data_IF_938682220854
#
_entry.id   IF_938682220854
#
_cell.length_a   1.000
_cell.length_b   1.000
_cell.length_c   1.000
_cell.angle_alpha   90.00
_cell.angle_beta   90.00
_cell.angle_gamma   90.00
#
_symmetry.space_group_name_H-M   'P 1'
#
loop_
_entity.id
_entity.type
_entity.pdbx_description
1 polymer ?
#
# COMPACT_ATOMS: atom_id res chain seq x y z
N UNK A 1 -55.26 -4.26 1.80
CA UNK A 1 -53.71 -4.65 0.61
C UNK A 1 -52.93 -3.51 0.31
N UNK A 2 -52.80 -2.13 0.46
CA UNK A 2 -52.26 -1.24 0.51
C UNK A 2 -51.13 -1.06 1.26
N UNK A 3 -51.45 -0.93 1.97
CA UNK A 3 -50.15 -0.93 3.17
C UNK A 3 -49.04 -1.79 2.88
N UNK A 4 -49.10 -3.43 2.55
CA UNK A 4 -48.15 -4.06 2.43
C UNK A 4 -47.52 -3.61 0.68
N UNK A 5 -48.24 -3.04 -0.29
CA UNK A 5 -47.32 -2.72 -1.33
C UNK A 5 -46.91 -1.32 -0.83
N UNK A 6 -47.06 -0.45 0.03
CA UNK A 6 -46.34 0.82 0.20
C UNK A 6 -45.31 0.07 0.74
N UNK A 7 -45.45 -0.78 1.89
CA UNK A 7 -44.01 -1.20 2.77
C UNK A 7 -42.79 -1.80 1.62
N UNK A 8 -43.19 -2.84 0.57
CA UNK A 8 -42.71 -3.20 -0.06
C UNK A 8 -42.00 -2.33 -1.35
N UNK A 9 -42.65 -1.28 -1.55
CA UNK A 9 -42.24 -0.11 -2.45
C UNK A 9 -40.91 0.58 -1.72
N UNK A 10 -41.35 1.22 -0.22
CA UNK A 10 -40.22 1.90 0.56
C UNK A 10 -38.97 0.25 0.59
N UNK A 11 -39.40 -0.55 0.78
CA UNK A 11 -37.95 -1.84 0.86
C UNK A 11 -37.60 -1.89 -1.06
N UNK A 12 -38.42 -1.58 -1.67
CA UNK A 12 -37.30 -2.03 -3.25
C UNK A 12 -36.58 -0.11 -3.46
N UNK A 13 -36.99 0.94 -2.95
CA UNK A 13 -36.64 1.99 -3.01
C UNK A 13 -35.36 1.72 -1.75
N UNK A 14 -35.68 1.71 -0.79
CA UNK A 14 -34.39 1.81 0.02
C UNK A 14 -33.40 0.90 -0.49
N UNK A 15 -33.55 -0.06 -1.09
CA UNK A 15 -32.66 -1.04 -1.90
C UNK A 15 -31.67 -0.14 -2.99
N UNK A 16 -32.44 0.40 -3.51
CA UNK A 16 -31.93 1.11 -4.74
C UNK A 16 -30.66 2.14 -4.26
N UNK A 17 -30.99 2.75 -2.75
CA UNK A 17 -29.85 4.03 -2.48
C UNK A 17 -28.88 3.16 -2.06
N UNK A 18 -28.61 2.07 -2.05
CA UNK A 18 -27.46 1.14 -1.36
C UNK A 18 -26.27 1.22 -2.93
N UNK A 19 -26.75 1.70 -4.54
CA UNK A 19 -26.32 1.74 -5.15
C UNK A 19 -25.59 3.21 -5.31
N UNK A 20 -24.35 3.09 -4.98
CA UNK A 20 -22.95 4.35 -5.00
C UNK A 20 -22.35 3.83 -5.89
N UNK A 21 -22.55 3.31 -7.14
CA UNK A 21 -21.55 2.91 -8.44
C UNK A 21 -21.25 4.64 -8.95
N UNK A 22 -19.81 4.78 -7.71
CA UNK A 22 -19.25 5.56 -8.45
C UNK A 22 -17.58 5.15 -8.18
N UNK A 23 -16.93 4.95 -9.23
CA UNK A 23 -15.72 3.89 -9.35
C UNK A 23 -14.79 3.89 -7.79
N UNK A 24 -14.65 2.93 -7.84
CA UNK A 24 -13.32 2.87 -6.05
C UNK A 24 -12.07 2.05 -6.78
N UNK A 25 -11.25 2.44 -6.58
CA UNK A 25 -9.80 2.08 -6.90
C UNK A 25 -9.42 0.90 -5.69
N UNK A 26 -10.04 -0.39 -5.70
CA UNK A 26 -10.16 -1.24 -4.30
C UNK A 26 -8.76 -1.39 -4.14
N UNK A 27 -8.39 -1.70 -2.72
CA UNK A 27 -6.80 -1.83 -2.18
C UNK A 27 -6.32 -2.74 -3.06
N UNK A 28 -5.56 -2.25 -3.43
CA UNK A 28 -4.48 -3.94 -3.92
C UNK A 28 -3.41 -4.44 -2.81
N UNK A 29 -3.75 -5.20 -1.77
CA UNK A 29 -2.84 -5.42 -1.44
C UNK A 29 -2.15 -6.96 -1.88
N UNK A 30 -1.13 -7.26 -0.83
CA UNK A 30 0.12 -8.18 -1.43
C UNK A 30 -0.56 -9.36 0.14
N UNK A 31 -1.07 -9.03 1.02
CA UNK A 31 -1.51 -9.85 1.77
C UNK A 31 -2.65 -10.29 1.46
N UNK A 32 -3.01 -11.77 1.42
CA UNK A 32 -2.28 -13.00 2.62
C UNK A 32 -0.86 -13.63 2.02
N UNK A 33 -0.62 -13.25 1.20
CA UNK A 33 0.63 -13.74 0.08
C UNK A 33 2.19 -13.13 0.31
N UNK A 34 2.82 -13.75 -0.26
CA UNK A 34 3.97 -13.46 -0.12
C UNK A 34 4.75 -12.66 -1.64
N UNK A 35 3.37 -13.47 -2.50
CA UNK A 35 3.96 -12.38 -3.51
C UNK A 35 3.38 -10.82 -3.64
N UNK A 36 4.37 -10.04 -4.30
CA UNK A 36 3.74 -8.70 -4.94
C UNK A 36 3.08 -8.41 -6.43
N UNK A 37 1.59 -7.99 -6.20
CA UNK A 37 1.57 -7.76 -7.36
C UNK A 37 2.14 -6.57 -8.23
N UNK A 38 1.90 -6.72 -9.54
CA UNK A 38 2.92 -5.70 -10.96
C UNK A 38 2.11 -4.57 -10.44
N UNK A 39 0.79 -4.18 -9.93
CA UNK A 39 0.63 -2.66 -10.15
C UNK A 39 1.05 -2.10 -8.72
N UNK A 40 1.24 -0.99 -8.77
CA UNK A 40 1.66 0.51 -7.77
C UNK A 40 0.27 0.64 -6.89
N UNK A 41 0.42 0.84 -5.74
CA UNK A 41 -0.74 1.61 -4.61
C UNK A 41 -1.81 3.00 -5.06
N UNK A 42 -0.51 3.37 -6.15
CA UNK A 42 -1.26 4.46 -6.95
C UNK A 42 -0.55 6.01 -6.23
N UNK A 43 -0.13 7.49 -7.05
CA UNK A 43 0.41 8.35 -6.86
C UNK A 43 0.07 9.21 -5.46
N UNK A 44 0.76 9.25 -4.41
CA UNK A 44 0.29 9.97 -3.11
C UNK A 44 -0.43 8.84 -2.04
N UNK A 45 0.08 8.20 -2.68
CA UNK A 45 -0.90 6.88 -1.70
C UNK A 45 -0.08 5.93 -0.58
N UNK A 46 -0.31 5.96 0.59
CA UNK A 46 0.62 5.33 1.49
C UNK A 46 -0.85 3.88 1.75
N UNK A 47 0.04 3.00 1.88
CA UNK A 47 -0.65 1.74 1.97
C UNK A 47 -0.18 0.75 3.40
N UNK A 48 -0.62 0.51 4.34
CA UNK A 48 0.29 -0.14 5.52
C UNK A 48 -0.40 -1.43 5.38
N UNK A 49 0.10 -2.56 5.69
CA UNK A 49 0.05 -4.12 5.81
C UNK A 49 0.51 -4.37 7.23
N UNK A 50 -0.22 -5.46 8.07
CA UNK A 50 0.34 -6.15 9.22
C UNK A 50 -0.46 -7.43 9.07
N UNK A 51 0.33 -8.35 9.82
CA UNK A 51 0.46 -9.34 10.24
C UNK A 51 0.93 -10.60 11.40
N UNK A 52 0.10 -10.81 12.18
CA UNK A 52 0.24 -11.68 13.43
C UNK A 52 0.40 -13.20 13.06
N UNK A 53 1.41 -13.83 13.09
CA UNK A 53 1.32 -15.13 12.52
C UNK A 53 2.04 -16.22 13.66
N UNK A 54 1.35 -16.95 13.84
CA UNK A 54 1.89 -18.39 14.55
C UNK A 54 3.13 -19.46 13.90
N UNK A 55 4.33 -19.76 14.35
CA UNK A 55 5.16 -20.37 13.71
C UNK A 55 5.38 -21.81 14.33
N UNK A 56 5.36 -22.58 13.53
CA UNK A 56 5.94 -24.09 14.05
C UNK A 56 6.73 -24.57 13.11
N UNK A 57 8.26 -24.73 13.77
CA UNK A 57 9.49 -25.33 13.27
C UNK A 57 9.86 -25.85 13.59
N UNK A 58 10.31 -27.65 12.95
CA UNK A 58 10.25 -28.93 13.56
C UNK A 58 11.69 -29.22 12.90
N UNK A 59 12.65 -29.63 12.96
CA UNK A 59 13.64 -30.40 12.39
C UNK A 59 14.34 -31.59 12.46
N UNK A 60 14.27 -32.48 11.63
CA UNK A 60 14.72 -33.89 11.89
C UNK A 60 15.65 -34.38 11.97
N UNK A 61 16.81 -33.24 11.17
CA UNK A 61 18.25 -34.14 11.87
C UNK A 61 18.50 -33.17 12.84
N UNK A 62 18.54 -32.30 13.08
CA UNK A 62 19.04 -31.72 14.58
C UNK A 62 18.35 -31.78 15.62
N UNK A 63 17.23 -32.43 15.04
CA UNK A 63 16.09 -32.66 16.22
C UNK A 63 15.75 -31.64 17.14
N UNK A 64 15.47 -30.12 16.37
CA UNK A 64 15.30 -29.41 17.65
C UNK A 64 13.60 -29.13 17.34
N UNK A 65 12.73 -28.45 17.61
CA UNK A 65 11.76 -27.70 17.67
C UNK A 65 11.71 -26.20 17.96
N UNK A 66 10.99 -25.13 17.08
CA UNK A 66 10.66 -23.64 17.08
C UNK A 66 9.27 -23.58 17.45
N UNK A 67 9.03 -22.98 18.62
CA UNK A 67 7.41 -22.57 18.58
C UNK A 67 7.46 -20.75 19.06
N UNK A 68 6.76 -20.19 18.11
CA UNK A 68 6.33 -18.90 18.34
C UNK A 68 5.60 -17.99 17.62
N UNK A 69 5.84 -16.99 17.77
CA UNK A 69 4.80 -15.50 16.75
C UNK A 69 5.79 -14.96 15.88
N UNK A 70 5.17 -14.37 14.80
CA UNK A 70 6.00 -13.41 14.25
C UNK A 70 5.14 -12.04 13.54
N UNK A 71 5.41 -10.92 13.65
CA UNK A 71 4.74 -10.03 13.35
C UNK A 71 5.30 -9.56 12.06
N UNK A 72 4.34 -9.03 11.48
CA UNK A 72 5.04 -8.69 9.86
C UNK A 72 4.27 -7.45 9.72
N UNK A 73 5.20 -6.19 9.25
CA UNK A 73 4.82 -5.07 8.70
C UNK A 73 5.12 -4.96 7.56
N UNK A 74 4.38 -4.40 6.54
CA UNK A 74 5.03 -3.48 5.52
C UNK A 74 4.20 -1.96 5.06
N UNK A 75 5.32 -1.41 4.81
CA UNK A 75 4.68 -0.03 4.26
C UNK A 75 4.52 0.04 2.63
N UNK A 76 3.94 0.76 2.06
CA UNK A 76 3.94 0.96 1.05
C UNK A 76 3.78 2.42 0.56
N UNK A 77 4.25 3.44 -0.25
CA UNK A 77 4.25 4.22 -0.80
C UNK A 77 4.40 4.94 -2.16
N UNK A 78 3.24 4.63 -2.78
CA UNK A 78 3.49 5.59 -4.33
C UNK A 78 4.31 6.85 -4.59
N UNK A 79 5.26 7.13 -5.25
CA UNK A 79 5.70 8.61 -4.64
C UNK A 79 4.89 9.47 -5.87
N UNK A 80 5.67 9.67 -7.04
CA UNK A 80 5.26 10.78 -8.09
C UNK A 80 4.44 10.39 -9.12
N UNK A 81 4.76 9.04 -9.95
CA UNK A 81 4.14 8.81 -10.80
C UNK A 81 3.62 7.36 -10.21
N UNK A 82 2.47 7.28 -11.12
CA UNK A 82 1.14 5.84 -10.35
C UNK A 82 2.09 4.53 -10.64
N UNK A 83 2.94 4.71 -11.67
CA UNK A 83 3.78 3.04 -12.10
C UNK A 83 4.95 3.16 -10.93
N UNK A 84 5.65 4.14 -10.00
CA UNK A 84 6.52 3.82 -8.93
C UNK A 84 5.63 4.00 -7.73
N UNK A 85 6.30 2.62 -6.92
CA UNK A 85 6.28 3.01 -5.53
C UNK A 85 7.56 2.43 -4.84
N UNK A 86 7.65 2.64 -3.63
CA UNK A 86 8.81 2.35 -2.56
C UNK A 86 7.95 1.31 -1.51
N UNK A 87 8.70 0.40 -1.13
CA UNK A 87 8.11 -0.33 0.31
C UNK A 87 9.41 -0.42 0.78
N UNK A 88 8.61 -0.58 2.40
CA UNK A 88 10.02 -1.17 3.51
C UNK A 88 9.02 -2.30 4.12
N UNK A 89 9.32 -3.69 4.02
CA UNK A 89 8.98 -5.21 4.56
C UNK A 89 9.87 -5.31 5.92
N UNK A 90 9.61 -5.55 6.91
CA UNK A 90 9.49 -5.62 8.53
C UNK A 90 9.20 -6.98 9.09
N UNK A 91 10.14 -8.07 9.78
CA UNK A 91 9.54 -8.93 9.94
C UNK A 91 9.94 -9.04 11.65
N UNK A 92 9.27 -9.33 12.54
CA UNK A 92 9.87 -9.46 13.91
C UNK A 92 9.41 -10.68 14.48
N UNK A 93 10.51 -11.52 14.81
CA UNK A 93 10.02 -12.57 15.38
C UNK A 93 10.25 -13.10 16.48
N UNK A 94 9.71 -13.85 17.14
CA UNK A 94 10.23 -14.42 18.88
C UNK A 94 9.24 -15.77 18.95
N UNK A 95 10.57 -16.49 19.29
CA UNK A 95 10.01 -17.83 19.63
C UNK A 95 10.88 -18.60 20.56
N UNK A 96 10.12 -19.88 21.12
CA UNK A 96 11.14 -20.78 21.91
C UNK A 96 11.73 -22.22 21.26
N UNK A 97 12.83 -21.65 21.04
CA UNK A 97 13.92 -22.74 20.38
C UNK A 97 14.06 -23.70 21.58
N UNK A 98 13.73 -25.36 21.51
CA UNK A 98 13.94 -26.41 22.15
C UNK A 98 14.89 -27.37 21.36
N UNK A 99 15.52 -28.09 22.06
CA UNK A 99 16.67 -29.28 21.62
C UNK A 99 17.06 -29.86 22.60
N UNK A 100 17.17 -30.96 22.37
CA UNK A 100 17.65 -32.16 23.21
C UNK A 100 18.65 -31.47 24.49
N UNK A 101 19.38 -30.21 24.53
CA UNK A 101 20.67 -29.76 25.66
C UNK A 101 20.09 -28.67 25.86
N UNK A 102 19.18 -28.09 24.77
CA UNK A 102 19.41 -26.39 25.21
C UNK A 102 17.66 -26.17 24.52
N UNK A 103 17.34 -25.15 25.76
CA UNK A 103 16.22 -24.64 25.63
C UNK A 103 16.54 -22.48 25.86
N UNK A 104 16.12 -21.87 24.51
CA UNK A 104 16.13 -20.61 24.54
C UNK A 104 14.72 -20.08 23.58
N UNK A 105 14.57 -18.97 24.71
CA UNK A 105 14.47 -17.80 23.41
C UNK A 105 14.64 -17.09 22.62
N UNK A 106 14.31 -17.17 21.43
CA UNK A 106 14.94 -16.22 20.52
C UNK A 106 14.22 -15.22 20.55
N UNK A 107 14.52 -14.00 19.99
CA UNK A 107 13.95 -12.67 19.93
C UNK A 107 14.59 -11.88 18.71
N UNK A 108 13.83 -11.32 17.39
CA UNK A 108 14.68 -10.29 16.33
C UNK A 108 14.11 -10.20 15.27
N UNK A 109 14.33 -9.03 14.70
CA UNK A 109 14.39 -9.01 13.23
C UNK A 109 14.68 -9.86 12.53
N UNK A 110 14.00 -10.46 12.10
CA UNK A 110 14.37 -11.33 11.17
C UNK A 110 14.32 -11.08 9.71
N UNK A 111 13.97 -9.84 9.52
CA UNK A 111 13.91 -9.43 7.98
C UNK A 111 13.57 -7.80 8.08
N UNK A 112 14.35 -7.10 7.23
CA UNK A 112 14.46 -5.90 6.97
C UNK A 112 14.72 -5.53 5.50
N UNK A 113 13.95 -5.17 4.77
CA UNK A 113 13.99 -4.98 3.30
C UNK A 113 13.33 -4.06 2.89
N UNK A 114 14.26 -2.74 2.28
CA UNK A 114 13.59 -1.68 1.70
C UNK A 114 13.44 -1.94 0.35
N UNK A 115 12.75 -1.19 -0.57
CA UNK A 115 12.95 -1.00 -2.20
C UNK A 115 11.84 -0.37 -3.01
N UNK A 116 11.62 -0.46 -4.21
CA UNK A 116 11.48 0.19 -5.36
C UNK A 116 10.72 -0.70 -6.34
N UNK A 117 9.40 -0.23 -6.74
CA UNK A 117 8.54 -0.96 -7.79
C UNK A 117 8.64 -0.32 -8.66
N UNK A 118 8.83 -0.33 -9.86
CA UNK A 118 8.14 0.31 -11.44
C UNK A 118 7.38 -0.79 -12.01
N UNK A 119 6.32 0.04 -12.85
CA UNK A 119 5.36 -0.74 -13.18
C UNK A 119 5.85 -0.39 -14.88
N UNK A 120 6.07 -1.38 -15.44
CA UNK A 120 6.70 -1.04 -16.74
C UNK A 120 5.48 -1.06 -18.11
N UNK A 121 4.96 -2.24 -18.25
CA UNK A 121 3.82 -2.64 -19.03
C UNK A 121 2.12 -2.80 -18.50
N UNK A 122 1.58 -2.01 -18.35
CA UNK A 122 0.20 -2.23 -18.54
C UNK A 122 -0.57 -2.24 -19.75
N UNK A 123 -1.27 -3.67 -19.59
CA UNK A 123 -1.97 -3.91 -20.79
C UNK A 123 -3.57 -3.65 -20.45
N UNK A 124 -3.88 -3.07 -19.95
CA UNK A 124 -5.12 -2.48 -19.32
C UNK A 124 -5.38 -1.05 -19.17
N UNK A 125 -4.30 -0.30 -19.88
CA UNK A 125 -3.98 1.14 -19.63
C UNK A 125 -5.14 1.67 -20.68
N UNK A 126 -5.97 1.07 -21.98
CA UNK A 126 -6.86 1.40 -22.63
C UNK A 126 -8.53 1.28 -22.12
N UNK A 127 -8.27 0.51 -21.03
CA UNK A 127 -9.81 0.83 -20.39
C UNK A 127 -9.99 -0.88 -20.81
N UNK A 128 -11.17 -1.23 -20.19
CA UNK A 128 -11.90 -2.75 -19.84
C UNK A 128 -12.18 -2.75 -21.83
N UNK A 129 -12.37 -3.37 -22.21
CA UNK A 129 -13.00 -4.12 -23.45
C UNK A 129 -14.65 -3.88 -23.00
N UNK A 130 -15.38 -3.14 -24.08
CA UNK A 130 -16.75 -2.92 -24.46
C UNK A 130 -17.85 -4.25 -24.00
N UNK A 131 -18.90 -4.71 -23.01
CA UNK A 131 -19.17 -5.53 -23.63
C UNK A 131 -20.22 -5.59 -24.67
N UNK A 132 -20.08 -6.76 -25.29
CA UNK A 132 -21.02 -6.99 -26.74
C UNK A 132 -22.57 -7.23 -26.26
N UNK A 133 -23.36 -6.83 -26.34
CA UNK A 133 -24.73 -6.37 -25.80
C UNK A 133 -25.23 -7.65 -26.44
N UNK A 134 -24.95 -8.47 -27.98
CA UNK A 134 -26.31 -9.19 -28.93
C UNK A 134 -25.65 -10.71 -28.56
N UNK A 135 -24.16 -11.29 -27.85
CA UNK A 135 -23.83 -11.69 -28.02
C UNK A 135 -23.27 -12.40 -26.85
N UNK A 136 -23.27 -13.46 -25.51
CA UNK A 136 -22.96 -13.74 -24.07
C UNK A 136 -21.85 -14.27 -24.70
N UNK A 137 -22.12 -15.31 -25.99
CA UNK A 137 -20.86 -16.33 -26.15
C UNK A 137 -19.73 -15.47 -26.67
N UNK A 138 -19.43 -14.19 -27.49
CA UNK A 138 -18.70 -13.54 -27.73
C UNK A 138 -17.83 -12.99 -26.46
N UNK A 139 -18.82 -12.98 -25.08
CA UNK A 139 -18.12 -12.28 -23.93
C UNK A 139 -17.65 -13.02 -23.26
N UNK A 140 -17.62 -14.41 -23.24
CA UNK A 140 -17.24 -15.60 -22.72
C UNK A 140 -15.90 -16.28 -23.60
N UNK A 141 -16.00 -16.26 -24.76
CA UNK A 141 -14.77 -16.60 -25.48
C UNK A 141 -13.22 -15.97 -24.78
N UNK A 142 -12.44 -16.77 -24.94
CA UNK A 142 -11.19 -16.98 -24.67
C UNK A 142 -10.74 -15.58 -24.88
N UNK A 143 -9.69 -14.71 -25.06
CA UNK A 143 -9.13 -13.35 -25.33
C UNK A 143 -7.56 -13.62 -25.18
N UNK A 144 -7.06 -13.87 -26.37
CA UNK A 144 -5.56 -13.92 -26.25
C UNK A 144 -4.77 -13.14 -25.52
N UNK A 145 -5.69 -12.05 -25.45
CA UNK A 145 -4.91 -10.68 -25.23
C UNK A 145 -5.06 -10.49 -23.35
N UNK A 146 -5.78 -11.44 -22.80
CA UNK A 146 -5.82 -11.84 -21.57
C UNK A 146 -4.88 -12.74 -21.10
N UNK A 147 -3.69 -13.50 -21.70
CA UNK A 147 -2.62 -13.69 -21.93
C UNK A 147 -1.15 -13.01 -21.65
N UNK A 148 -1.47 -11.52 -22.05
CA UNK A 148 -0.16 -10.42 -21.87
C UNK A 148 -0.35 -9.50 -20.50
N UNK A 149 0.67 -10.63 -19.33
CA UNK A 149 0.77 -10.02 -18.04
C UNK A 149 1.20 -8.27 -18.72
N UNK A 150 0.58 -7.93 -17.06
CA UNK A 150 1.37 -6.59 -16.84
C UNK A 150 2.56 -7.13 -16.24
N UNK A 151 3.55 -6.14 -16.48
CA UNK A 151 4.98 -6.08 -16.13
C UNK A 151 5.74 -5.66 -15.27
N UNK A 152 6.10 -5.61 -13.65
CA UNK A 152 6.90 -4.90 -13.29
C UNK A 152 8.07 -5.12 -12.88
N UNK A 153 9.11 -4.62 -12.76
CA UNK A 153 10.92 -4.82 -11.89
C UNK A 153 10.48 -4.04 -10.49
N UNK A 154 10.89 -4.99 -9.34
CA UNK A 154 11.51 -4.56 -7.96
C UNK A 154 12.73 -4.22 -7.94
N UNK A 155 13.46 -3.55 -7.57
CA UNK A 155 14.92 -3.73 -6.99
C UNK A 155 15.29 -3.06 -5.10
N UNK A 156 15.40 -3.67 -4.55
CA UNK A 156 15.37 -3.46 -3.02
C UNK A 156 16.62 -3.85 -2.68
N UNK A 157 17.17 -3.59 -1.23
CA UNK A 157 17.97 -4.13 -0.27
C UNK A 157 17.56 -5.23 1.29
N UNK A 158 18.11 -5.83 1.34
CA UNK A 158 18.15 -6.61 2.81
C UNK A 158 19.23 -5.63 3.39
N UNK A 159 18.50 -5.84 4.62
CA UNK A 159 19.52 -4.95 5.82
C UNK A 159 19.49 -5.93 7.14
N UNK A 160 20.38 -6.81 7.29
CA UNK A 160 20.39 -7.84 8.62
C UNK A 160 20.92 -7.00 9.76
N UNK A 161 20.27 -7.09 10.84
CA UNK A 161 20.56 -6.61 12.08
C UNK A 161 20.68 -7.60 12.74
N UNK A 162 22.03 -7.63 13.59
CA UNK A 162 22.14 -8.48 14.24
C UNK A 162 21.59 -9.15 15.48
N UNK A 163 21.30 -10.28 15.20
CA UNK A 163 19.94 -10.77 16.72
C UNK A 163 20.30 -12.48 16.85
N UNK A 164 19.25 -13.35 17.27
CA UNK A 164 19.67 -14.51 17.27
C UNK A 164 18.82 -15.22 16.11
N UNK A 165 18.48 -14.56 15.28
CA UNK A 165 18.22 -15.20 13.76
C UNK A 165 19.25 -14.81 12.51
N UNK A 166 19.98 -13.97 12.72
CA UNK A 166 20.99 -13.19 11.94
C UNK A 166 22.16 -14.69 11.63
N UNK A 167 22.16 -14.77 10.39
CA UNK A 167 23.03 -15.81 9.43
C UNK A 167 24.32 -15.54 9.57
N UNK A 168 25.38 -16.54 10.62
CA UNK A 168 26.73 -15.82 10.38
C UNK A 168 27.38 -16.45 9.16
N UNK A 169 28.37 -14.97 9.41
CA UNK A 169 29.21 -14.32 8.11
C UNK A 169 28.42 -14.03 6.70
N UNK A 170 26.84 -13.53 6.95
CA UNK A 170 26.12 -13.13 6.01
C UNK A 170 26.28 -10.95 6.19
N UNK A 171 26.41 -10.69 4.85
CA UNK A 171 26.76 -9.15 4.48
C UNK A 171 25.06 -8.39 5.30
N UNK A 172 25.69 -7.50 5.60
CA UNK A 172 25.01 -6.35 6.79
C UNK A 172 23.71 -5.57 5.94
N UNK A 173 24.57 -5.75 4.26
CA UNK A 173 23.52 -5.57 2.97
C UNK A 173 23.50 -6.39 2.17
N UNK A 174 22.51 -6.92 1.77
CA UNK A 174 22.06 -7.44 0.50
C UNK A 174 21.28 -7.44 -0.67
N UNK A 175 21.51 -6.80 -1.95
CA UNK A 175 20.98 -6.41 -2.61
C UNK A 175 20.01 -7.95 -3.07
N UNK A 176 18.84 -7.60 -3.81
CA UNK A 176 17.50 -7.77 -3.73
C UNK A 176 16.59 -7.64 -5.41
N UNK A 177 16.39 -8.44 -6.06
CA UNK A 177 15.73 -8.16 -7.75
C UNK A 177 14.82 -8.93 -7.89
N UNK A 178 13.66 -8.44 -8.24
CA UNK A 178 12.50 -9.07 -8.85
C UNK A 178 11.89 -8.67 -9.87
N UNK A 179 11.22 -9.96 -11.01
CA UNK A 179 10.26 -9.24 -11.65
C UNK A 179 9.27 -10.29 -11.58
N UNK A 180 8.23 -9.05 -11.66
CA UNK A 180 6.95 -9.20 -11.63
C UNK A 180 5.75 -9.39 -12.60
N UNK A 181 5.29 -10.46 -13.21
CA UNK A 181 4.32 -10.89 -13.79
C UNK A 181 3.01 -10.72 -13.43
N UNK A 182 1.66 -10.37 -13.60
CA UNK A 182 0.40 -10.42 -13.53
C UNK A 182 -0.46 -10.29 -14.81
N UNK A 183 -0.97 -11.51 -14.54
CA UNK A 183 -2.42 -11.78 -15.63
C UNK A 183 -3.79 -11.36 -15.05
N UNK A 184 -4.42 -10.72 -15.25
CA UNK A 184 -5.92 -10.96 -15.63
C UNK A 184 -6.88 -11.99 -16.20
N UNK A 185 -7.03 -13.14 -15.80
CA UNK A 185 -7.84 -13.92 -16.80
C UNK A 185 -9.58 -13.77 -16.72
N UNK A 186 -9.96 -14.26 -17.72
CA UNK A 186 -11.89 -13.80 -17.59
C UNK A 186 -12.55 -14.48 -16.14
N UNK A 187 -13.52 -14.02 -15.55
CA UNK A 187 -13.89 -15.48 -14.77
C UNK A 187 -12.95 -14.36 -13.19
N UNK A 188 -13.25 -13.92 -12.97
CA UNK A 188 -12.22 -13.21 -11.69
C UNK A 188 -11.18 -13.65 -11.10
N UNK A 189 -10.11 -14.59 -12.03
CA UNK A 189 -8.91 -15.34 -12.19
C UNK A 189 -7.92 -14.21 -12.19
N UNK A 190 -6.69 -14.18 -11.01
CA UNK A 190 -5.44 -13.31 -11.22
C UNK A 190 -4.00 -14.26 -11.16
N UNK A 191 -3.54 -14.43 -11.74
CA UNK A 191 -2.46 -15.18 -11.78
C UNK A 191 -1.07 -14.11 -11.92
N UNK A 192 -0.55 -13.93 -10.24
CA UNK A 192 0.69 -13.65 -10.54
C UNK A 192 2.06 -14.71 -9.86
N UNK A 193 3.08 -13.76 -11.04
CA UNK A 193 4.12 -14.98 -11.16
C UNK A 193 5.49 -13.69 -10.77
N UNK A 194 6.25 -14.12 -9.84
CA UNK A 194 7.37 -13.18 -8.99
C UNK A 194 8.58 -14.09 -9.63
N UNK A 195 9.88 -13.49 -9.78
CA UNK A 195 11.00 -14.31 -10.18
C UNK A 195 12.10 -13.89 -9.09
N UNK A 196 12.48 -13.89 -8.28
CA UNK A 196 13.58 -13.47 -7.25
C UNK A 196 14.79 -13.75 -7.51
N UNK A 197 15.55 -12.96 -7.47
CA UNK A 197 17.03 -12.89 -7.12
C UNK A 197 17.47 -12.17 -5.87
N UNK A 198 17.59 -13.18 -4.68
CA UNK A 198 17.66 -12.29 -3.13
C UNK A 198 19.14 -12.61 -3.06
N UNK A 199 19.36 -11.47 -1.77
CA UNK A 199 21.03 -11.32 -1.37
C UNK A 199 21.71 -11.67 -2.47
N UNK A 200 22.15 -11.01 -3.43
CA UNK A 200 23.13 -10.85 -4.51
C UNK A 200 24.21 -10.31 -4.15
N UNK A 201 25.22 -11.44 -4.31
CA UNK A 201 26.77 -10.52 -3.93
C UNK A 201 26.79 -11.79 -2.64
N UNK A 202 25.68 -11.78 -1.59
CA UNK A 202 26.33 -12.97 -0.31
C UNK A 202 26.54 -14.13 -0.90
N UNK A 203 27.36 -14.58 0.47
CA UNK A 203 27.25 -16.00 0.47
C UNK A 203 25.67 -17.02 -0.14
N UNK A 204 24.82 -16.30 0.98
CA UNK A 204 23.77 -16.65 1.19
C UNK A 204 22.46 -16.39 -0.26
N UNK A 205 23.53 -16.29 -1.51
CA UNK A 205 22.11 -15.84 -2.33
C UNK A 205 21.63 -17.06 -2.85
N UNK A 206 20.30 -16.58 -3.30
CA UNK A 206 18.96 -17.60 -3.96
C UNK A 206 18.20 -17.24 -4.68
N UNK A 207 17.71 -17.67 -5.49
CA UNK A 207 16.80 -18.03 -6.50
C UNK A 207 15.51 -18.56 -6.11
N UNK A 208 14.31 -17.96 -6.44
CA UNK A 208 13.13 -17.82 -6.00
C UNK A 208 12.03 -17.49 -7.72
N UNK A 209 10.88 -18.43 -6.66
CA UNK A 209 9.59 -18.31 -7.69
C UNK A 209 8.56 -18.28 -6.36
N UNK A 210 7.46 -17.35 -6.95
CA UNK A 210 6.48 -17.60 -6.67
C UNK A 210 5.00 -17.15 -7.08
N UNK A 211 4.35 -18.33 -7.63
CA UNK A 211 3.18 -18.64 -8.13
C UNK A 211 1.99 -18.37 -7.69
N UNK A 212 1.28 -17.21 -7.40
CA UNK A 212 -0.08 -16.96 -7.17
C UNK A 212 -1.28 -16.72 -7.42
N UNK A 213 -2.30 -17.54 -7.28
CA UNK A 213 -3.55 -18.08 -8.42
C UNK A 213 -4.47 -17.31 -6.78
N UNK A 214 -5.19 -16.51 -7.32
CA UNK A 214 -5.83 -15.40 -7.13
C UNK A 214 -7.33 -15.52 -7.44
N UNK A 215 -8.73 -15.86 -7.04
CA UNK A 215 -9.92 -16.08 -7.74
C UNK A 215 -11.23 -15.38 -6.47
N UNK A 216 -11.53 -14.45 -7.09
CA UNK A 216 -12.28 -13.54 -6.25
C UNK A 216 -14.07 -14.14 -6.34
N UNK A 217 -14.04 -14.45 -5.52
CA UNK A 217 -15.43 -15.24 -5.26
C UNK A 217 -16.66 -14.18 -5.74
N UNK A 218 -16.55 -13.22 -4.59
CA UNK A 218 -18.00 -12.05 -4.79
C UNK A 218 -16.92 -10.37 -4.62
N UNK A 219 -17.08 -9.48 -4.66
CA UNK A 219 -16.77 -8.16 -4.24
C UNK A 219 -16.30 -8.06 -2.80
N UNK A 220 -15.96 -8.99 -1.85
CA UNK A 220 -15.66 -8.75 -0.57
C UNK A 220 -14.86 -10.09 -0.22
N UNK A 221 -14.76 -11.06 -1.09
CA UNK A 221 -14.56 -12.36 -0.44
C UNK A 221 -13.45 -12.82 -1.78
N UNK A 222 -11.94 -12.92 -1.76
CA UNK A 222 -11.63 -13.64 -2.45
C UNK A 222 -10.33 -14.87 -1.70
N UNK A 223 -10.55 -16.36 -2.76
CA UNK A 223 -9.57 -16.90 -2.05
C UNK A 223 -7.78 -16.73 -2.72
N UNK A 224 -7.09 -17.10 -2.35
CA UNK A 224 -5.70 -17.47 -2.91
C UNK A 224 -4.88 -18.62 -2.33
N UNK A 225 -4.19 -19.40 -3.61
CA UNK A 225 -3.41 -20.80 -3.76
C UNK A 225 -1.76 -19.79 -4.35
N UNK A 226 -1.33 -19.84 -3.04
CA UNK A 226 0.11 -19.54 -3.57
C UNK A 226 1.51 -20.61 -3.27
N UNK A 227 2.31 -20.93 -4.72
CA UNK A 227 3.46 -22.30 -4.55
C UNK A 227 4.80 -21.00 -4.72
N UNK A 228 5.51 -21.54 -3.76
CA UNK A 228 6.95 -21.06 -3.66
C UNK A 228 7.77 -21.86 -3.65
N UNK A 229 9.08 -21.50 -4.61
CA UNK A 229 10.33 -22.39 -4.62
C UNK A 229 11.20 -21.07 -4.56
N UNK A 230 12.22 -22.01 -3.43
CA UNK A 230 13.49 -21.42 -3.17
C UNK A 230 14.46 -22.33 -3.55
N UNK A 231 15.66 -21.56 -4.19
CA UNK A 231 16.78 -22.43 -4.36
C UNK A 231 17.97 -21.34 -4.04
N UNK A 232 18.89 -21.98 -2.91
CA UNK A 232 20.12 -21.55 -2.70
C UNK A 232 21.14 -22.33 -2.13
N UNK A 233 21.97 -22.27 -1.48
CA UNK A 233 23.14 -23.15 -1.05
C UNK A 233 22.88 -23.01 0.87
N UNK A 234 22.26 -22.25 1.30
CA UNK A 234 21.80 -21.75 2.58
C UNK A 234 20.91 -22.51 2.86
N UNK A 235 19.51 -22.65 2.10
CA UNK A 235 18.02 -22.64 1.87
C UNK A 235 17.33 -22.89 0.54
N UNK A 236 16.80 -24.33 0.75
CA UNK A 236 16.49 -24.94 -0.63
C UNK A 236 14.62 -25.23 0.06
N UNK A 237 13.97 -24.99 -0.57
CA UNK A 237 12.66 -25.54 -0.22
C UNK A 237 10.94 -24.88 -1.03
N UNK A 238 10.39 -25.70 -1.23
CA UNK A 238 8.81 -25.86 -1.78
C UNK A 238 7.85 -25.17 -0.64
N UNK A 239 7.37 -24.21 -0.87
CA UNK A 239 5.89 -23.87 0.02
C UNK A 239 4.79 -23.33 -0.36
N UNK A 240 3.43 -24.03 -0.02
CA UNK A 240 2.43 -24.09 -0.48
C UNK A 240 1.53 -23.06 0.77
N UNK A 241 0.83 -22.07 0.08
CA UNK A 241 0.09 -21.26 0.80
C UNK A 241 -1.52 -21.23 0.42
N UNK A 242 -1.98 -21.57 1.26
CA UNK A 242 -3.38 -21.04 1.28
C UNK A 242 -4.03 -19.88 1.94
N UNK A 243 -4.79 -19.14 1.49
CA UNK A 243 -5.47 -17.53 2.23
C UNK A 243 -6.55 -17.70 1.60
N UNK A 244 -7.46 -16.60 2.31
CA UNK A 244 -8.45 -15.70 1.90
C UNK A 244 -8.12 -14.71 2.26
N UNK A 245 -9.13 -13.70 1.78
CA UNK A 245 -9.62 -12.06 2.22
C UNK A 245 -10.85 -11.79 2.10
N UNK A 246 -11.05 -10.64 2.84
CA UNK A 246 -12.37 -10.25 3.37
C UNK A 246 -12.36 -8.62 3.30
N UNK A 247 -12.88 -7.97 1.94
CA UNK A 247 -12.63 -6.44 2.16
C UNK A 247 -13.67 -6.17 2.53
N UNK A 248 -13.52 -5.58 3.55
CA UNK A 248 -14.29 -4.30 5.24
C UNK A 248 -14.92 -3.69 4.50
N UNK A 249 -14.22 -2.57 3.97
CA UNK A 249 -14.18 -1.34 3.27
C UNK A 249 -13.30 -1.15 2.16
N UNK A 250 -13.66 -0.23 0.62
CA UNK A 250 -12.83 -0.53 -0.07
C UNK A 250 -11.11 -0.04 0.24
N UNK A 251 -10.81 0.45 1.10
CA UNK A 251 -9.65 0.71 1.84
C UNK A 251 -9.14 0.08 2.82
N UNK A 252 -10.00 -0.86 3.45
CA UNK A 252 -9.44 -1.73 4.38
C UNK A 252 -9.84 -3.31 4.49
N UNK A 253 -8.86 -4.41 4.19
CA UNK A 253 -9.08 -5.37 4.30
C UNK A 253 -8.69 -6.56 5.36
N UNK A 254 -9.12 -7.73 5.22
CA UNK A 254 -8.20 -8.81 6.86
C UNK A 254 -8.16 -10.09 5.63
N UNK A 255 -7.25 -10.85 6.04
CA UNK A 255 -6.80 -11.69 5.45
C UNK A 255 -6.83 -12.97 6.29
N UNK A 256 -6.73 -14.22 6.30
CA UNK A 256 -6.04 -15.19 7.02
C UNK A 256 -5.31 -16.70 6.36
N UNK A 257 -4.34 -17.06 6.25
CA UNK A 257 -3.73 -17.42 5.96
C UNK A 257 -3.02 -19.40 6.49
N UNK A 258 -2.07 -20.02 5.27
CA UNK A 258 -1.80 -21.20 6.56
C UNK A 258 -0.97 -21.34 5.27
N UNK A 259 0.63 -21.81 5.90
CA UNK A 259 1.83 -21.84 4.68
C UNK A 259 2.30 -23.35 5.34
N UNK A 260 2.42 -24.21 5.04
CA UNK A 260 3.20 -25.56 5.10
C UNK A 260 4.37 -25.39 3.72
N UNK A 261 5.50 -26.27 4.08
CA UNK A 261 6.63 -25.98 3.45
C UNK A 261 6.57 -27.81 2.94
N UNK A 262 7.66 -28.11 1.58
CA UNK A 262 7.55 -29.90 1.39
C UNK A 262 8.59 -30.07 2.04
N UNK A 263 9.96 -29.71 2.56
CA UNK A 263 11.26 -29.83 3.57
C UNK A 263 10.77 -30.43 4.57
N UNK A 264 11.62 -31.35 5.75
CA UNK A 264 11.81 -31.59 6.52
C UNK A 264 12.70 -31.36 7.46
N UNK A 265 13.76 -30.65 6.43
CA UNK A 265 14.59 -29.65 7.14
C UNK A 265 15.03 -28.86 6.68
N UNK A 266 14.00 -27.46 7.87
CA UNK A 266 13.23 -27.98 8.64
C UNK A 266 11.79 -28.40 8.08
N UNK A 267 11.06 -29.10 9.17
CA UNK A 267 9.51 -28.80 8.37
C UNK A 267 8.82 -27.32 9.22
N UNK A 268 8.00 -26.58 8.20
CA UNK A 268 7.83 -25.76 8.34
C UNK A 268 5.85 -25.24 8.53
N UNK A 269 5.35 -24.72 9.54
CA UNK A 269 3.85 -24.47 9.54
C UNK A 269 3.93 -23.16 9.71
N UNK A 270 2.73 -22.03 8.88
CA UNK A 270 2.83 -20.99 9.17
C UNK A 270 1.24 -20.87 9.28
N UNK A 271 0.69 -19.75 10.52
CA UNK A 271 -0.74 -20.04 10.35
C UNK A 271 -1.08 -18.38 10.74
N UNK A 272 -1.94 -17.27 10.25
CA UNK A 272 -2.11 -16.21 11.34
C UNK A 272 -2.84 -15.26 10.41
N UNK A 273 -3.26 -14.31 10.92
CA UNK A 273 -4.44 -13.36 10.11
C UNK A 273 -3.61 -11.97 9.74
N UNK A 274 -3.87 -11.06 9.07
CA UNK A 274 -3.60 -9.46 8.67
C UNK A 274 -4.78 -8.70 8.01
N UNK A 275 -4.29 -7.55 8.32
CA UNK A 275 -5.07 -6.13 8.13
C UNK A 275 -4.42 -5.61 7.38
N UNK A 276 -5.06 -4.83 5.77
CA UNK A 276 -4.41 -3.85 5.29
C UNK A 276 -5.12 -2.88 5.04
N UNK A 277 -4.75 -1.47 5.11
CA UNK A 277 -5.69 -0.32 5.12
C UNK A 277 -4.75 0.72 4.34
N UNK A 278 -5.19 0.98 3.11
CA UNK A 278 -5.33 2.33 2.31
C UNK A 278 -5.68 3.60 2.90
N UNK A 279 -4.67 4.46 2.75
CA UNK A 279 -4.70 6.00 2.65
C UNK A 279 -4.41 6.75 2.07
N UNK A 280 -6.00 7.45 1.54
CA UNK A 280 -5.86 7.65 -0.31
C UNK A 280 -6.20 8.93 0.11
N UNK A 281 -6.48 10.19 1.26
CA UNK A 281 -7.12 11.03 1.55
C UNK A 281 -6.54 12.74 0.04
N UNK A 282 -5.21 12.55 -0.43
CA UNK A 282 -4.51 13.01 -1.20
C UNK A 282 -4.10 12.38 -2.93
N UNK A 283 -4.82 11.46 -2.73
CA UNK A 283 -5.20 10.82 -4.27
C UNK A 283 -5.86 11.85 -5.27
N UNK A 284 -5.63 11.87 -6.27
CA UNK A 284 -6.27 12.47 -7.52
C UNK A 284 -5.72 11.80 -8.81
N UNK A 285 -7.08 10.99 -9.27
CA UNK A 285 -6.80 10.31 -10.66
C UNK A 285 -5.99 10.93 -11.76
N UNK A 286 -5.30 10.51 -12.19
CA UNK A 286 -4.47 11.03 -13.02
C UNK A 286 -5.46 11.03 -14.59
N UNK A 287 -5.81 12.28 -15.38
CA UNK A 287 -6.69 12.37 -16.68
C UNK A 287 -5.71 11.35 -17.54
N UNK A 288 -6.11 10.31 -18.25
CA UNK A 288 -5.49 9.31 -19.00
C UNK A 288 -6.23 9.91 -20.77
N UNK A 289 -5.24 10.19 -21.63
CA UNK A 289 -5.67 10.47 -22.76
C UNK A 289 -4.59 9.55 -23.81
N UNK A 290 -5.35 8.89 -24.56
CA UNK A 290 -4.16 8.01 -25.18
C UNK A 290 -3.54 6.90 -24.59
N UNK A 291 -3.40 6.71 -23.12
CA UNK A 291 -2.62 5.86 -22.58
C UNK A 291 -1.50 6.78 -22.17
N UNK A 292 -1.79 8.03 -22.26
CA UNK A 292 -0.37 8.43 -21.32
C UNK A 292 -1.00 9.40 -20.54
N UNK A 293 -0.32 9.95 -19.14
CA UNK A 293 -0.72 10.76 -18.29
C UNK A 293 -0.58 12.42 -19.41
N UNK A 294 -1.73 12.80 -19.03
CA UNK A 294 -1.95 14.25 -19.51
C UNK A 294 -1.88 15.06 -18.31
N UNK A 295 -0.34 15.62 -18.05
CA UNK A 295 -0.11 17.14 -17.33
C UNK A 295 -0.97 18.04 -17.43
N UNK A 296 -1.74 18.41 -16.31
CA UNK A 296 -2.80 19.52 -16.27
C UNK A 296 -2.21 20.59 -16.57
N UNK A 297 -2.12 21.41 -18.01
CA UNK A 297 -1.92 22.40 -18.41
C UNK A 297 -2.24 23.94 -17.07
N UNK A 298 -1.49 24.55 -16.19
CA UNK A 298 -2.18 25.16 -15.60
C UNK A 298 -2.88 26.55 -16.16
N UNK A 299 -3.16 26.48 -17.22
CA UNK A 299 -4.00 27.18 -18.37
C UNK A 299 -5.16 27.15 -18.36
N UNK A 300 -5.19 26.20 -18.22
CA UNK A 300 -6.82 25.73 -18.22
C UNK A 300 -7.39 26.37 -16.86
N UNK A 301 -6.85 26.23 -15.83
CA UNK A 301 -7.69 26.42 -14.31
C UNK A 301 -7.89 28.04 -14.73
N UNK A 302 -7.48 28.54 -15.22
CA UNK A 302 -7.72 30.21 -15.43
C UNK A 302 -8.96 30.35 -16.51
N UNK A 303 -9.62 29.52 -16.93
CA UNK A 303 -11.06 29.69 -17.94
C UNK A 303 -11.91 29.17 -16.58
N UNK A 304 -11.93 28.49 -15.78
CA UNK A 304 -12.86 27.95 -14.88
C UNK A 304 -12.43 28.56 -13.69
N UNK A 305 -12.95 30.00 -13.19
CA UNK A 305 -12.54 30.55 -11.75
C UNK A 305 -13.18 30.34 -10.51
N UNK A 306 -13.05 28.54 -10.18
CA UNK A 306 -13.16 28.19 -9.11
C UNK A 306 -11.61 27.52 -8.79
N UNK A 307 -11.03 28.60 -7.35
CA UNK A 307 -10.06 28.01 -6.96
C UNK A 307 -9.61 26.80 -6.23
N UNK A 308 -8.56 26.08 -6.46
CA UNK A 308 -8.28 25.03 -5.70
C UNK A 308 -8.47 24.81 -4.01
N UNK A 309 -9.09 23.92 -3.45
CA UNK A 309 -8.71 23.81 -2.37
C UNK A 309 -7.38 24.19 -1.80
N UNK A 310 -6.32 24.14 -2.14
CA UNK A 310 -5.30 24.13 -1.63
C UNK A 310 -4.51 25.94 -1.94
N UNK A 311 -5.31 26.64 -3.11
CA UNK A 311 -5.14 27.84 -3.41
C UNK A 311 -6.38 28.25 -2.19
N UNK A 312 -7.14 27.84 -2.25
CA UNK A 312 -8.11 28.38 -1.01
C UNK A 312 -7.29 28.42 0.25
N UNK A 313 -7.04 27.25 0.51
CA UNK A 313 -6.35 27.34 1.98
C UNK A 313 -4.65 28.13 2.19
N UNK A 314 -4.43 28.21 1.36
CA UNK A 314 -3.36 29.67 0.48
C UNK A 314 -3.19 30.68 0.42
N UNK A 315 -4.87 31.13 0.68
CA UNK A 315 -5.22 31.98 0.23
C UNK A 315 -5.46 32.72 2.00
N UNK A 316 -5.99 31.82 2.27
CA UNK A 316 -6.81 32.01 3.57
C UNK A 316 -5.34 31.83 4.56
N UNK A 317 -4.73 31.18 4.76
CA UNK A 317 -2.92 31.67 5.48
C UNK A 317 -2.49 32.70 4.94
N UNK A 318 -2.93 33.44 3.70
CA UNK A 318 -2.03 34.68 3.70
C UNK A 318 -3.24 35.89 4.38
N UNK A 319 -4.25 35.35 4.13
CA UNK A 319 -5.17 36.67 4.77
C UNK A 319 -5.53 36.71 6.65
N UNK A 320 -5.16 35.40 7.07
CA UNK A 320 -4.65 35.16 8.40
C UNK A 320 -3.26 35.95 8.98
N UNK A 321 -2.32 35.49 7.99
CA UNK A 321 -1.31 36.50 8.28
C UNK A 321 -1.28 38.29 7.74
N UNK A 322 -1.74 38.66 7.04
CA UNK A 322 -2.44 40.08 7.00
C UNK A 322 -3.37 40.81 7.74
N UNK A 323 -4.03 40.28 8.20
CA UNK A 323 -4.89 40.00 9.42
C UNK A 323 -3.94 40.26 10.64
N UNK A 324 -2.88 39.43 10.95
CA UNK A 324 -2.38 39.38 12.38
C UNK A 324 -1.03 40.74 12.02
N UNK A 325 -0.40 41.00 11.00
CA UNK A 325 0.51 42.40 10.39
C UNK A 325 -0.24 43.70 11.18
N UNK A 326 -1.88 43.48 10.40
CA UNK A 326 -2.15 44.89 10.68
C UNK A 326 -2.89 45.58 11.96
N UNK A 327 -2.75 44.16 12.77
CA UNK A 327 -2.87 43.95 14.29
C UNK A 327 -1.76 44.75 15.39
N UNK A 328 -0.96 43.98 14.56
CA UNK A 328 0.21 44.26 15.70
C UNK A 328 1.28 45.95 14.97
N UNK A 329 0.23 46.29 13.69
CA UNK A 329 0.34 47.78 13.59
C UNK A 329 -0.43 48.51 14.57
N UNK A 330 -1.96 48.11 14.21
CA UNK A 330 -2.29 49.24 15.57
C UNK A 330 -2.09 49.18 16.97
N UNK A 331 -1.20 48.22 17.38
CA UNK A 331 -1.26 48.06 18.63
C UNK A 331 0.17 48.87 18.99
N UNK A 332 0.90 48.71 18.33
CA UNK A 332 1.93 49.40 18.05
C UNK A 332 2.23 51.25 17.78
N UNK A 333 0.75 51.82 17.02
CA UNK A 333 0.30 53.08 16.82
C UNK A 333 -0.49 53.47 17.95
N UNK A 334 -0.75 52.50 19.27
CA UNK A 334 -1.66 53.26 20.54
C UNK A 334 -0.22 53.13 21.64
N UNK A 335 0.40 52.46 21.77
CA UNK A 335 1.69 52.52 22.43
C UNK A 335 2.60 53.93 22.47
N UNK A 336 2.36 54.80 21.55
CA UNK A 336 3.32 55.75 21.61
C UNK A 336 2.80 57.05 22.54
N UNK A 337 3.39 57.16 23.53
CA UNK A 337 3.15 58.21 24.22
C UNK A 337 2.98 59.81 23.77
N UNK A 338 1.90 60.45 24.31
CA UNK A 338 1.77 61.93 23.81
C UNK A 338 2.59 62.68 24.21
N UNK A 339 3.39 62.90 23.28
CA UNK A 339 4.43 64.11 24.14
C UNK A 339 3.62 65.43 24.09
N UNK A 340 3.52 65.84 26.02
CA UNK A 340 2.83 67.12 26.65
C UNK A 340 3.66 67.91 26.24
N UNK A 341 3.65 68.88 25.06
CA UNK A 341 4.28 70.22 24.90
C UNK A 341 3.66 71.18 25.84
N UNK A 342 4.85 71.55 26.83
CA UNK A 342 4.64 72.72 28.16
C UNK A 342 4.60 73.86 27.12
N UNK A 343 3.51 74.49 27.48
CA UNK A 343 3.48 76.16 27.14
C UNK A 343 4.17 76.96 27.76
N UNK A 344 5.00 78.03 26.65
CA UNK A 344 5.83 79.13 27.93
C UNK A 344 4.90 80.18 27.95
N UNK A 345 5.34 80.94 28.67
CA UNK A 345 4.73 81.95 29.38
C UNK A 345 4.59 83.08 29.01
N UNK A 346 4.91 83.73 27.62
CA UNK A 346 5.16 85.14 26.79
C UNK A 346 4.34 85.40 26.04
N UNK A 347 3.30 85.08 25.57
CA UNK A 347 2.37 85.27 24.91
C UNK A 347 1.15 85.81 25.20
N UNK A 348 1.22 86.79 26.17
CA UNK A 348 0.37 87.93 26.37
C UNK A 348 0.71 89.33 25.68
N UNK A 349 0.14 89.93 25.57
CA UNK A 349 0.03 91.14 24.70
C UNK A 349 0.16 91.61 23.57
N UNK A 350 -0.46 91.64 22.95
CA UNK A 350 -0.45 93.06 22.17
C UNK A 350 -1.70 92.93 20.79
N UNK A 351 -2.95 93.48 20.71
CA UNK A 351 -2.99 95.05 20.96
C UNK A 351 -3.35 95.65 19.63
N UNK A 352 -4.24 95.75 19.02
CA UNK A 352 -4.95 96.20 18.34
C UNK A 352 -4.16 97.66 17.44
N UNK A 353 -3.60 97.54 16.46
CA UNK A 353 -3.74 98.32 15.32
C UNK A 353 -3.60 98.19 13.91
#
# INVERSE_FOLDING_TARGET
MNLLKTVFLIGIVSFSASTYAQFTDQINSNRPGNSAGAFSVGKKVLQLEGGLNYIHEAHDVLNYKANGFAIDLTGRYGVWREQFEVSVDLQYQMDKYTSNLIKNSRGGLRQTTIGAKYLFYDPYKKGPDKPNIYSWKANKKFKWKTLIPAVSAYVGGNYVMENDFSIPGESAFSPKVMVIAQNHFQGKWVLVTNLIADKIASINSSFGYILTLTYGINEKWSAMFENRGIKGDYYSDGILTLGATHLLKNNLQVDVSINKNIKTTPELLYGGIGCSWRFDKKHKDPKMKDGKEVKEDKKDKKKNGVLSDEELEEAAKKAEKDKKKNKDSEEEEIEKPVEEKKKRLDDFEEGKE
#
